data_IF_415389652265
#
_entry.id   IF_415389652265
#
_cell.length_a   1.000
_cell.length_b   1.000
_cell.length_c   1.000
_cell.angle_alpha   90.00
_cell.angle_beta   90.00
_cell.angle_gamma   90.00
#
_symmetry.space_group_name_H-M   'P 1'
#
loop_
_entity.id
_entity.type
_entity.pdbx_description
1 polymer ?
#
# COMPACT_ATOMS: atom_id res chain seq x y z
N UNK A 1 11.56 18.22 -11.34
CA UNK A 1 10.88 18.30 -10.52
C UNK A 1 11.19 17.46 -9.08
N UNK A 2 12.71 17.53 -8.56
CA UNK A 2 13.50 17.03 -7.76
C UNK A 2 13.24 18.45 -6.80
N UNK A 3 12.31 19.08 -6.61
CA UNK A 3 13.06 20.53 -5.48
C UNK A 3 12.10 21.44 -5.34
N UNK A 4 10.83 21.20 -5.34
CA UNK A 4 9.67 21.85 -5.26
C UNK A 4 8.39 21.84 -4.44
N UNK A 5 8.72 20.68 -2.88
CA UNK A 5 8.11 20.56 -2.22
C UNK A 5 8.94 20.09 -1.16
N UNK A 6 10.00 20.38 -0.50
CA UNK A 6 10.71 20.23 0.40
C UNK A 6 9.78 21.07 1.09
N UNK A 7 9.48 21.64 2.20
CA UNK A 7 9.33 22.01 3.53
C UNK A 7 7.85 22.49 3.58
N UNK A 8 6.92 23.17 2.54
CA UNK A 8 6.22 24.57 2.92
C UNK A 8 5.05 24.10 3.83
N UNK A 9 4.28 23.25 4.10
CA UNK A 9 2.91 23.16 5.17
C UNK A 9 2.47 22.08 6.04
N UNK A 10 3.87 21.22 6.00
CA UNK A 10 3.36 19.53 6.49
C UNK A 10 2.61 19.94 7.84
N UNK A 11 3.24 20.40 8.73
CA UNK A 11 3.22 20.43 10.18
C UNK A 11 1.74 21.10 10.74
N UNK A 12 1.44 21.73 9.95
CA UNK A 12 0.16 22.85 10.08
C UNK A 12 -1.21 22.54 9.91
N UNK A 13 -1.39 22.02 8.60
CA UNK A 13 -2.68 21.31 7.77
C UNK A 13 -2.84 20.45 8.47
N UNK A 14 -1.74 18.75 9.06
CA UNK A 14 -2.16 17.58 9.25
C UNK A 14 -2.78 17.60 10.76
N UNK A 15 -1.74 19.21 11.98
CA UNK A 15 -2.67 19.09 12.85
C UNK A 15 -4.06 19.81 13.17
N UNK A 16 -4.37 20.75 12.26
CA UNK A 16 -5.41 21.37 12.11
C UNK A 16 -6.10 19.99 11.87
N UNK A 17 -6.10 19.10 10.76
CA UNK A 17 -6.71 18.08 10.24
C UNK A 17 -7.15 17.12 11.54
N UNK A 18 -6.01 16.94 12.26
CA UNK A 18 -5.92 16.23 13.52
C UNK A 18 -6.75 16.24 14.33
N UNK A 19 -6.74 17.45 15.29
CA UNK A 19 -7.65 18.14 15.73
C UNK A 19 -8.85 18.47 15.41
N UNK A 20 -9.29 18.31 14.39
CA UNK A 20 -10.86 18.31 13.81
C UNK A 20 -11.20 16.89 14.11
N UNK A 21 -10.67 16.00 13.90
CA UNK A 21 -11.00 14.34 14.32
C UNK A 21 -10.93 14.16 15.71
N UNK A 22 -10.37 14.91 16.54
CA UNK A 22 -10.51 14.62 17.46
C UNK A 22 -11.65 15.00 18.10
N UNK A 23 -12.06 16.11 18.02
CA UNK A 23 -13.31 16.98 18.30
C UNK A 23 -14.35 16.21 17.92
N UNK A 24 -14.28 15.82 16.65
CA UNK A 24 -15.76 14.76 16.49
C UNK A 24 -15.60 13.72 16.97
N UNK A 25 -14.74 13.17 17.01
CA UNK A 25 -14.48 11.61 17.72
C UNK A 25 -14.72 11.92 19.58
N UNK A 26 -14.55 13.34 20.01
CA UNK A 26 -15.06 13.52 21.45
C UNK A 26 -16.56 13.59 21.63
N UNK A 27 -16.93 14.26 20.37
CA UNK A 27 -18.24 14.84 19.95
C UNK A 27 -19.35 13.56 19.98
N UNK A 28 -19.06 12.45 19.70
CA UNK A 28 -19.67 11.22 19.83
C UNK A 28 -19.66 10.43 20.30
N UNK A 29 -18.71 9.95 21.45
CA UNK A 29 -18.30 9.62 22.40
C UNK A 29 -19.53 10.33 23.67
N UNK A 30 -19.23 11.77 23.77
CA UNK A 30 -19.75 12.41 24.59
C UNK A 30 -21.25 12.12 24.33
N UNK A 31 -21.89 12.11 23.11
CA UNK A 31 -22.94 12.06 22.81
C UNK A 31 -23.82 10.35 23.14
N UNK A 32 -22.92 9.65 23.06
CA UNK A 32 -23.43 8.04 23.03
C UNK A 32 -23.17 8.14 24.94
N UNK A 33 -22.50 8.60 25.67
CA UNK A 33 -22.00 8.97 27.12
C UNK A 33 -23.82 9.57 27.61
N UNK A 34 -23.84 10.38 27.09
CA UNK A 34 -24.87 10.99 27.55
C UNK A 34 -26.42 10.10 27.55
N UNK A 35 -26.61 9.59 26.86
CA UNK A 35 -27.67 8.58 26.18
C UNK A 35 -27.47 7.58 27.49
N UNK A 36 -26.17 6.73 27.85
CA UNK A 36 -25.98 6.03 28.70
C UNK A 36 -26.37 6.41 29.59
N UNK A 37 -26.24 7.95 30.50
CA UNK A 37 -26.14 8.18 31.99
C UNK A 37 -27.45 8.94 31.83
N UNK A 38 -27.88 9.35 31.08
CA UNK A 38 -29.40 9.86 30.72
C UNK A 38 -30.35 9.57 30.27
N UNK A 39 -30.51 8.47 29.47
CA UNK A 39 -31.67 8.01 28.56
C UNK A 39 -32.81 7.50 28.92
N UNK A 40 -32.87 7.28 30.52
CA UNK A 40 -34.04 7.20 31.20
C UNK A 40 -35.34 8.47 31.08
N UNK A 41 -34.72 9.84 31.23
CA UNK A 41 -35.00 11.05 30.79
C UNK A 41 -35.60 11.24 29.64
N UNK A 42 -35.13 10.72 28.61
CA UNK A 42 -35.31 10.98 27.46
C UNK A 42 -36.53 9.53 26.08
N UNK A 43 -37.18 10.59 25.18
CA UNK A 43 -37.75 9.58 24.63
C UNK A 43 -37.00 8.50 23.98
N UNK A 44 -37.61 7.02 23.33
CA UNK A 44 -36.90 5.80 22.58
C UNK A 44 -36.65 6.70 21.35
N UNK A 45 -37.21 7.37 20.96
CA UNK A 45 -36.79 7.97 19.28
C UNK A 45 -35.74 8.87 19.30
N UNK A 46 -36.04 9.96 20.08
CA UNK A 46 -34.43 10.64 20.46
C UNK A 46 -33.65 10.38 20.51
N UNK A 47 -33.27 9.21 21.00
CA UNK A 47 -32.08 8.18 21.75
C UNK A 47 -31.98 7.51 20.13
N UNK A 48 -33.08 6.67 19.99
CA UNK A 48 -32.68 6.00 18.42
C UNK A 48 -32.15 6.79 17.03
N UNK A 49 -33.06 7.97 17.33
CA UNK A 49 -32.30 9.28 15.95
C UNK A 49 -30.61 9.61 16.62
N UNK A 50 -30.23 9.82 17.47
CA UNK A 50 -29.01 10.15 18.32
C UNK A 50 -28.25 9.31 17.91
N UNK A 51 -28.50 7.74 18.11
CA UNK A 51 -27.74 6.49 17.93
C UNK A 51 -27.31 6.58 16.42
N UNK A 52 -28.42 7.07 15.28
CA UNK A 52 -28.22 6.87 14.46
C UNK A 52 -27.44 8.28 13.66
N UNK A 53 -27.36 9.31 14.26
CA UNK A 53 -26.57 10.65 14.20
C UNK A 53 -25.11 10.03 14.14
N UNK A 54 -24.93 9.80 15.30
CA UNK A 54 -23.70 9.28 15.72
C UNK A 54 -22.46 8.44 14.54
N UNK A 55 -23.95 7.29 13.99
CA UNK A 55 -23.49 5.98 13.46
C UNK A 55 -22.82 6.57 12.04
N UNK A 56 -23.87 7.56 11.60
CA UNK A 56 -23.23 8.20 10.04
C UNK A 56 -22.18 9.63 10.41
N UNK A 57 -21.53 9.65 11.52
CA UNK A 57 -20.18 10.46 11.63
C UNK A 57 -19.56 9.93 11.49
N UNK A 58 -19.67 8.76 12.31
CA UNK A 58 -18.05 7.71 12.52
C UNK A 58 -18.20 7.21 10.87
N UNK A 59 -19.19 6.91 10.01
CA UNK A 59 -18.68 6.19 9.12
C UNK A 59 -18.17 7.47 8.33
N UNK A 60 -18.47 8.85 8.42
CA UNK A 60 -17.91 9.78 7.45
C UNK A 60 -16.25 10.05 8.09
N UNK A 61 -15.97 9.65 9.02
CA UNK A 61 -14.43 10.28 10.21
C UNK A 61 -14.04 8.49 9.13
N UNK A 62 -14.63 7.73 9.40
CA UNK A 62 -14.04 6.53 8.92
C UNK A 62 -13.73 6.20 7.37
N UNK A 63 -14.14 6.91 6.47
CA UNK A 63 -13.94 6.95 5.01
C UNK A 63 -13.36 8.40 5.16
N UNK A 64 -12.91 9.24 5.30
CA UNK A 64 -12.39 10.75 5.63
C UNK A 64 -10.53 9.83 6.05
N UNK A 65 -10.75 9.16 7.12
CA UNK A 65 -9.51 8.34 7.53
C UNK A 65 -8.60 7.78 6.93
N UNK A 66 -9.72 6.45 6.06
CA UNK A 66 -8.89 5.55 5.37
C UNK A 66 -8.30 6.54 3.47
N UNK A 67 -9.12 7.48 3.19
CA UNK A 67 -8.67 8.27 2.29
C UNK A 67 -7.21 9.02 2.61
N UNK A 68 -7.39 9.61 3.94
CA UNK A 68 -6.05 10.20 4.18
C UNK A 68 -4.83 8.94 4.27
N UNK A 69 -4.97 7.93 4.77
CA UNK A 69 -3.91 6.86 5.16
C UNK A 69 -3.49 6.17 3.80
N UNK A 70 -4.68 6.13 2.78
CA UNK A 70 -4.37 5.46 1.38
C UNK A 70 -3.41 7.22 0.78
N UNK A 71 -3.72 8.34 1.07
CA UNK A 71 -2.59 8.91 0.59
C UNK A 71 -1.62 9.17 1.33
N UNK A 72 -1.07 8.87 2.58
CA UNK A 72 0.13 8.62 3.19
C UNK A 72 1.10 7.75 2.21
N UNK A 73 -0.25 6.24 1.95
CA UNK A 73 0.59 5.29 1.37
C UNK A 73 0.83 6.06 0.08
N UNK A 74 0.10 6.42 -0.92
CA UNK A 74 0.96 7.01 -2.32
C UNK A 74 2.27 8.20 -2.38
N UNK A 75 2.14 8.49 -1.36
CA UNK A 75 3.20 10.20 -0.66
C UNK A 75 4.04 9.43 -0.69
N UNK A 76 4.31 8.15 0.38
CA UNK A 76 5.49 7.69 0.70
C UNK A 76 6.18 6.58 -0.73
N UNK A 77 5.66 5.84 -1.25
CA UNK A 77 5.67 5.99 -2.51
C UNK A 77 6.92 6.58 -3.25
N UNK A 78 5.98 8.00 -3.76
CA UNK A 78 6.42 8.77 -4.09
C UNK A 78 6.97 9.06 -4.33
N UNK A 79 7.92 9.69 -2.64
CA UNK A 79 8.68 9.91 -2.09
C UNK A 79 10.02 9.19 -1.87
N UNK A 80 10.02 7.73 -1.46
CA UNK A 80 10.55 6.57 -1.34
C UNK A 80 11.20 5.51 -2.85
N UNK A 81 10.14 5.77 -3.40
CA UNK A 81 10.42 5.42 -5.08
C UNK A 81 9.82 3.84 -4.71
N UNK A 82 8.84 3.96 -5.69
CA UNK A 82 8.25 2.43 -6.29
C UNK A 82 9.04 1.29 -5.86
N UNK A 83 9.03 0.04 -5.46
CA UNK A 83 9.66 -0.38 -5.14
C UNK A 83 9.30 -1.75 -5.93
N UNK A 84 10.06 -2.27 -7.16
CA UNK A 84 9.84 -3.31 -8.21
C UNK A 84 11.09 -4.69 -7.84
N UNK A 85 10.35 -5.64 -7.53
CA UNK A 85 11.44 -7.07 -7.92
C UNK A 85 10.99 -7.93 -9.01
N UNK A 86 12.46 -7.96 -9.71
CA UNK A 86 12.94 -8.87 -10.18
C UNK A 86 13.19 -10.95 -10.13
N UNK A 87 11.86 -11.20 -10.51
CA UNK A 87 11.87 -12.57 -10.16
C UNK A 87 12.51 -13.80 -11.37
N UNK A 88 12.78 -14.84 -11.31
CA UNK A 88 12.89 -15.45 -12.58
C UNK A 88 14.29 -16.30 -12.54
N UNK A 89 14.07 -17.48 -13.35
CA UNK A 89 15.59 -18.57 -13.45
C UNK A 89 16.63 -18.29 -13.58
N UNK A 90 17.48 -19.05 -13.25
CA UNK A 90 19.15 -18.45 -14.19
C UNK A 90 18.65 -18.15 -15.67
N UNK A 91 19.10 -17.09 -16.28
CA UNK A 91 19.45 -17.45 -17.94
C UNK A 91 18.17 -16.56 -18.11
N UNK A 92 16.95 -16.54 -17.88
CA UNK A 92 15.72 -15.85 -17.92
C UNK A 92 15.88 -14.49 -18.45
N UNK A 93 17.09 -13.45 -18.58
CA UNK A 93 17.83 -12.37 -18.90
C UNK A 93 16.74 -10.95 -17.80
N UNK A 94 17.21 -11.36 -16.78
CA UNK A 94 17.25 -10.57 -15.52
C UNK A 94 17.90 -9.43 -15.87
N UNK A 95 19.00 -9.25 -15.92
CA UNK A 95 20.20 -8.68 -16.07
C UNK A 95 19.87 -7.77 -17.24
N UNK A 96 19.39 -8.20 -18.63
CA UNK A 96 19.37 -7.80 -19.68
C UNK A 96 18.29 -7.09 -19.39
N UNK A 97 17.10 -7.33 -19.12
CA UNK A 97 16.39 -6.51 -18.89
C UNK A 97 16.32 -5.18 -18.03
N UNK A 98 16.54 -5.46 -17.12
CA UNK A 98 17.40 -4.13 -15.49
C UNK A 98 18.09 -3.16 -16.39
N UNK A 99 19.24 -4.02 -17.36
CA UNK A 99 20.22 -3.02 -18.23
C UNK A 99 19.51 -1.95 -19.22
N UNK A 100 18.46 -2.47 -19.90
CA UNK A 100 17.58 -1.79 -21.22
C UNK A 100 16.96 -1.00 -19.97
N UNK A 101 16.28 -1.15 -19.10
CA UNK A 101 15.57 -0.42 -18.09
C UNK A 101 16.35 0.93 -17.77
N UNK A 102 17.47 0.88 -17.69
CA UNK A 102 18.20 1.50 -17.26
C UNK A 102 19.11 2.43 -17.96
N UNK A 103 18.76 1.79 -19.76
CA UNK A 103 19.68 2.69 -20.80
C UNK A 103 19.01 3.60 -21.01
N UNK A 104 17.33 3.65 -21.16
CA UNK A 104 16.24 3.97 -21.99
C UNK A 104 15.92 5.50 -21.40
N UNK A 105 15.95 5.49 -19.96
CA UNK A 105 15.81 6.48 -19.11
C UNK A 105 17.50 6.76 -18.14
N UNK A 106 17.68 7.71 -18.55
CA UNK A 106 19.54 8.54 -18.01
C UNK A 106 19.52 8.06 -16.60
N UNK A 107 19.64 6.99 -16.42
CA UNK A 107 20.10 6.90 -14.72
C UNK A 107 21.35 7.26 -14.63
N UNK A 108 21.65 8.83 -13.52
CA UNK A 108 22.32 8.44 -12.91
C UNK A 108 22.52 7.50 -11.47
N UNK A 109 23.44 6.56 -12.49
CA UNK A 109 23.82 5.17 -11.90
C UNK A 109 25.16 5.91 -10.75
N UNK A 110 24.58 6.25 -9.68
CA UNK A 110 25.57 6.39 -8.42
C UNK A 110 26.29 5.66 -8.19
N UNK A 111 27.41 5.74 -9.01
CA UNK A 111 28.69 4.48 -8.95
C UNK A 111 29.57 5.17 -7.66
N UNK A 112 28.86 4.91 -6.59
CA UNK A 112 29.93 4.41 -5.61
C UNK A 112 30.01 3.13 -5.52
N UNK A 113 31.41 2.95 -6.42
CA UNK A 113 31.63 1.52 -6.13
C UNK A 113 32.40 1.44 -4.51
N UNK A 114 31.78 0.61 -3.38
CA UNK A 114 32.21 0.73 -2.47
C UNK A 114 31.96 0.05 -0.95
N UNK A 115 30.41 -0.04 -0.63
CA UNK A 115 30.16 -0.45 0.46
C UNK A 115 29.45 -1.48 0.09
N UNK A 116 30.11 -2.62 0.90
CA UNK A 116 29.81 -4.12 1.12
C UNK A 116 28.29 -4.76 1.31
N UNK A 117 28.77 -5.92 0.40
CA UNK A 117 27.65 -7.34 1.28
C UNK A 117 26.29 -6.90 1.88
N UNK A 118 25.18 -6.73 1.16
CA UNK A 118 23.80 -6.47 1.13
C UNK A 118 22.72 -6.62 0.32
N UNK A 119 21.62 -7.39 -0.76
CA UNK A 119 21.23 -7.17 -1.50
C UNK A 119 21.01 -5.90 -2.10
N UNK A 120 21.66 -5.55 -3.29
CA UNK A 120 21.95 -4.19 -3.53
C UNK A 120 20.53 -4.04 -4.67
N UNK A 121 19.76 -3.09 -3.95
CA UNK A 121 18.68 -1.87 -5.01
C UNK A 121 19.51 -1.41 -5.60
N UNK A 122 18.56 -1.07 -6.67
CA UNK A 122 19.03 -0.73 -8.02
C UNK A 122 17.83 0.84 -8.50
N UNK A 123 18.33 1.79 -7.85
CA UNK A 123 17.56 3.29 -8.33
C UNK A 123 17.55 3.45 -9.78
N UNK A 124 16.31 3.38 -10.30
CA UNK A 124 16.19 3.84 -11.68
C UNK A 124 15.44 4.85 -12.18
N UNK A 125 15.29 5.82 -13.02
CA UNK A 125 13.97 7.10 -13.15
C UNK A 125 13.67 5.77 -14.70
N UNK A 126 12.20 5.44 -14.39
CA UNK A 126 11.35 4.78 -15.79
C UNK A 126 10.08 5.90 -15.63
N UNK A 127 10.45 6.33 -16.86
CA UNK A 127 9.72 7.37 -17.27
C UNK A 127 8.96 8.45 -16.25
N UNK A 128 10.18 8.99 -15.58
CA UNK A 128 9.84 10.54 -14.47
C UNK A 128 9.67 9.66 -13.29
N UNK A 129 8.98 8.08 -12.96
CA UNK A 129 8.81 7.60 -11.82
C UNK A 129 10.42 6.77 -11.03
N UNK A 130 10.88 8.02 -9.91
CA UNK A 130 11.57 6.72 -9.33
C UNK A 130 11.46 5.03 -8.89
N UNK A 131 12.07 4.51 -9.15
CA UNK A 131 12.09 2.66 -9.12
C UNK A 131 13.24 2.36 -8.48
N UNK A 132 12.76 1.44 -7.21
CA UNK A 132 13.94 1.37 -6.41
C UNK A 132 13.35 -0.67 -6.88
N UNK A 133 14.57 -1.34 -7.86
CA UNK A 133 14.30 -2.24 -8.36
C UNK A 133 15.61 -3.12 -7.46
N UNK A 134 14.57 -4.08 -6.57
CA UNK A 134 15.23 -5.18 -5.44
C UNK A 134 15.39 -6.84 -6.00
N UNK A 135 16.19 -7.20 -5.28
CA UNK A 135 16.57 -8.67 -5.19
C UNK A 135 17.07 -8.82 -6.85
N UNK A 136 18.36 -9.07 -6.73
CA UNK A 136 18.66 -8.93 -8.22
C UNK A 136 20.18 -10.62 -7.77
N UNK A 137 19.72 -11.70 -7.52
CA UNK A 137 20.39 -13.26 -7.44
C UNK A 137 20.80 -13.39 -8.69
N UNK A 138 21.19 -12.58 -9.93
CA UNK A 138 22.23 -12.72 -10.77
C UNK A 138 23.37 -11.70 -11.34
N UNK A 139 22.98 -10.01 -10.63
CA UNK A 139 23.14 -8.81 -10.68
C UNK A 139 24.65 -9.14 -11.34
N UNK A 140 25.43 -9.85 -9.79
CA UNK A 140 26.95 -9.77 -10.59
C UNK A 140 27.09 -10.92 -10.26
N UNK A 141 27.97 -11.38 -11.24
CA UNK A 141 28.91 -13.01 -11.25
C UNK A 141 29.47 -13.00 -9.57
N UNK A 142 29.11 -14.48 -9.43
CA UNK A 142 29.68 -15.32 -8.68
C UNK A 142 29.52 -16.64 -8.94
N UNK A 143 29.96 -17.74 -9.45
CA UNK A 143 29.70 -18.96 -9.20
C UNK A 143 29.08 -19.61 -8.04
N UNK A 144 28.64 -20.61 -8.21
CA UNK A 144 28.05 -21.50 -7.35
C UNK A 144 27.85 -21.43 -5.66
N UNK A 145 26.36 -22.30 -5.30
CA UNK A 145 26.24 -22.47 -4.18
C UNK A 145 25.12 -21.89 -3.31
N UNK A 146 24.41 -20.67 -3.68
CA UNK A 146 23.51 -19.96 -3.28
C UNK A 146 21.67 -19.65 -3.68
N UNK A 147 21.03 -21.16 -4.31
CA UNK A 147 19.96 -21.41 -4.68
C UNK A 147 18.76 -21.16 -3.87
N UNK A 148 19.01 -21.98 -2.41
CA UNK A 148 17.51 -22.20 -1.81
C UNK A 148 17.62 -20.58 -0.82
N UNK A 149 18.78 -19.99 -0.55
CA UNK A 149 18.68 -18.72 0.19
C UNK A 149 18.59 -17.64 -1.05
N UNK A 150 19.15 -17.85 -1.69
CA UNK A 150 18.26 -16.43 -2.90
C UNK A 150 17.00 -16.71 -3.67
N UNK A 151 16.32 -17.88 -3.27
CA UNK A 151 14.86 -18.00 -3.44
C UNK A 151 13.92 -17.55 -2.14
N UNK A 152 14.59 -17.77 -0.61
CA UNK A 152 13.99 -17.41 0.63
C UNK A 152 14.48 -16.14 0.48
N UNK A 153 15.16 -15.67 0.14
CA UNK A 153 15.46 -13.78 0.25
C UNK A 153 14.51 -13.39 -0.99
N UNK A 154 14.40 -13.29 -2.16
CA UNK A 154 13.13 -13.14 -3.31
C UNK A 154 11.69 -13.47 -2.71
N UNK A 155 11.49 -14.17 -1.62
CA UNK A 155 10.21 -14.92 -1.29
C UNK A 155 10.07 -13.42 -0.12
N UNK A 156 10.47 -12.95 0.70
CA UNK A 156 10.98 -12.25 2.18
C UNK A 156 10.44 -10.98 1.07
N UNK A 157 11.33 -10.17 -0.03
CA UNK A 157 11.21 -9.13 -0.52
C UNK A 157 10.30 -8.92 -1.37
N UNK A 158 9.66 -10.24 -1.89
CA UNK A 158 8.60 -9.92 -3.12
C UNK A 158 7.13 -9.42 -1.88
N UNK A 159 7.22 -10.43 -0.81
CA UNK A 159 6.21 -9.79 0.14
C UNK A 159 6.04 -8.88 0.66
N UNK A 160 6.96 -7.30 0.66
CA UNK A 160 7.51 -5.81 0.76
C UNK A 160 7.58 -5.15 -0.77
N UNK A 161 7.22 -5.47 -1.84
CA UNK A 161 7.47 -4.68 -3.02
C UNK A 161 5.98 -4.19 -3.44
N UNK A 162 5.61 -3.12 -4.29
CA UNK A 162 5.15 -2.30 -4.47
C UNK A 162 4.50 -3.40 -6.38
N UNK A 163 5.70 -3.52 -6.96
CA UNK A 163 5.35 -4.51 -8.36
C UNK A 163 6.20 -5.58 -7.98
N UNK A 164 5.80 -7.24 -8.60
CA UNK A 164 6.74 -7.96 -8.83
C UNK A 164 6.90 -8.41 -10.35
N UNK A 165 7.58 -8.72 -10.73
CA UNK A 165 7.91 -9.06 -12.19
C UNK A 165 8.90 -10.43 -12.28
N UNK A 166 8.14 -11.57 -12.49
CA UNK A 166 8.23 -12.95 -12.94
C UNK A 166 8.68 -12.68 -14.27
N UNK A 167 10.13 -13.25 -14.19
CA UNK A 167 10.56 -12.92 -15.84
C UNK A 167 10.69 -14.25 -16.19
N UNK A 168 10.01 -15.17 -17.63
CA UNK A 168 10.27 -16.54 -17.68
C UNK A 168 11.17 -16.53 -19.11
N UNK A 169 12.08 -17.18 -19.15
CA UNK A 169 12.37 -17.81 -21.02
C UNK A 169 11.39 -18.05 -21.37
N UNK A 170 10.86 -17.92 -22.83
CA UNK A 170 9.71 -18.51 -24.04
C UNK A 170 10.95 -19.74 -24.54
N UNK A 171 11.80 -20.08 -23.89
CA UNK A 171 11.87 -21.67 -24.44
C UNK A 171 11.64 -22.66 -22.82
N UNK A 172 11.16 -22.91 -22.74
CA UNK A 172 9.92 -23.62 -21.65
C UNK A 172 10.44 -25.07 -21.38
N UNK A 173 11.38 -26.06 -22.34
CA UNK A 173 11.89 -27.24 -22.11
C UNK A 173 12.80 -27.15 -20.51
N UNK A 174 12.98 -25.84 -19.99
CA UNK A 174 14.16 -26.43 -18.97
C UNK A 174 13.43 -25.37 -17.59
N UNK A 175 12.48 -25.04 -17.53
CA UNK A 175 11.91 -24.13 -16.31
C UNK A 175 11.32 -25.28 -15.46
N UNK A 176 12.54 -24.88 -14.00
CA UNK A 176 12.17 -25.58 -12.69
C UNK A 176 10.77 -25.93 -12.10
N UNK A 177 10.08 -27.04 -12.27
CA UNK A 177 8.78 -27.11 -11.42
C UNK A 177 9.04 -26.46 -10.32
N UNK A 178 10.30 -26.62 -9.66
CA UNK A 178 9.95 -25.69 -8.01
C UNK A 178 10.06 -24.11 -8.33
N UNK A 179 10.20 -23.68 -9.20
CA UNK A 179 10.38 -22.46 -9.35
C UNK A 179 9.03 -22.07 -9.81
N UNK A 180 8.40 -22.66 -10.86
CA UNK A 180 6.90 -22.76 -11.07
C UNK A 180 5.89 -22.47 -9.84
N UNK A 181 5.96 -23.34 -9.24
CA UNK A 181 5.30 -23.57 -7.81
C UNK A 181 5.67 -22.34 -6.87
N UNK A 182 6.93 -22.06 -6.76
CA UNK A 182 7.18 -20.02 -6.11
C UNK A 182 6.48 -19.12 -6.75
N UNK A 183 6.74 -19.45 -8.16
CA UNK A 183 6.44 -17.88 -8.79
C UNK A 183 4.79 -18.04 -8.99
N UNK A 184 3.90 -18.89 -8.87
CA UNK A 184 2.57 -18.94 -8.45
C UNK A 184 2.22 -18.61 -7.37
N UNK A 185 3.00 -19.34 -6.29
CA UNK A 185 2.94 -18.41 -4.92
C UNK A 185 2.39 -16.96 -4.91
N UNK A 186 3.67 -16.46 -5.51
CA UNK A 186 3.97 -14.92 -5.26
C UNK A 186 2.78 -14.10 -6.19
N UNK A 187 2.34 -15.01 -7.69
CA UNK A 187 1.38 -14.66 -8.33
C UNK A 187 0.29 -14.33 -7.84
N UNK A 188 0.05 -15.45 -7.13
CA UNK A 188 -1.46 -15.95 -6.02
C UNK A 188 -1.77 -15.21 -4.73
N UNK A 189 -0.78 -14.32 -4.45
CA UNK A 189 -1.62 -13.47 -3.74
C UNK A 189 -1.74 -11.87 -4.24
N UNK A 190 -3.12 -12.27 -4.01
CA UNK A 190 -4.07 -10.90 -4.30
C UNK A 190 -3.72 -9.78 -4.46
N UNK A 191 -3.00 -9.37 -2.88
CA UNK A 191 -2.35 -8.01 -2.56
C UNK A 191 -1.30 -7.86 -3.30
N UNK A 192 -0.63 -8.33 -3.70
CA UNK A 192 0.24 -7.67 -4.75
C UNK A 192 0.18 -7.86 -6.11
N UNK A 193 0.98 -6.52 -7.07
CA UNK A 193 0.67 -6.50 -8.51
C UNK A 193 1.98 -7.18 -8.88
N UNK A 194 1.69 -8.38 -9.91
CA UNK A 194 2.74 -9.34 -10.33
C UNK A 194 1.91 -9.16 -11.97
N UNK A 195 3.16 -8.73 -12.57
CA UNK A 195 3.36 -9.09 -14.00
C UNK A 195 4.47 -10.54 -14.54
N UNK A 196 3.84 -11.67 -15.56
CA UNK A 196 4.53 -12.35 -15.83
C UNK A 196 5.39 -11.84 -17.27
N UNK A 197 6.57 -11.63 -17.48
CA UNK A 197 7.25 -11.30 -18.40
C UNK A 197 7.57 -12.50 -18.96
N UNK A 198 7.16 -12.83 -20.60
CA UNK A 198 8.08 -13.87 -20.94
C UNK A 198 9.18 -13.36 -22.15
N UNK A 199 10.71 -13.67 -21.84
CA UNK A 199 11.24 -13.02 -22.51
C UNK A 199 12.32 -14.23 -23.29
N UNK A 200 13.08 -13.94 -24.66
CA UNK A 200 13.78 -14.21 -25.53
C UNK A 200 12.65 -14.65 -26.41
N UNK A 201 11.46 -14.14 -26.84
CA UNK A 201 10.56 -14.77 -27.88
C UNK A 201 10.64 -14.38 -29.29
N UNK A 202 12.29 -13.75 -29.65
CA UNK A 202 12.31 -14.00 -30.69
C UNK A 202 13.50 -16.27 -31.25
N UNK A 203 13.48 -16.91 -30.16
CA UNK A 203 13.45 -17.54 -30.34
C UNK A 203 12.15 -18.87 -30.89
N UNK A 204 10.70 -18.68 -30.86
CA UNK A 204 9.61 -19.10 -31.10
C UNK A 204 9.28 -18.71 -32.40
N UNK A 205 8.24 -19.40 -32.69
CA UNK A 205 7.58 -18.76 -34.55
C UNK A 205 6.35 -18.12 -33.35
N UNK A 206 6.06 -17.53 -34.45
CA UNK A 206 4.50 -16.64 -34.39
C UNK A 206 3.04 -17.11 -33.55
N UNK A 207 3.31 -18.58 -34.47
CA UNK A 207 1.85 -19.03 -33.88
C UNK A 207 2.45 -19.59 -31.91
N UNK A 208 3.29 -19.98 -31.41
CA UNK A 208 3.60 -20.17 -30.20
C UNK A 208 3.47 -18.72 -29.92
N UNK A 209 4.05 -17.88 -30.09
CA UNK A 209 3.70 -16.34 -29.52
C UNK A 209 2.04 -16.02 -29.68
N UNK A 210 1.37 -16.37 -30.25
CA UNK A 210 -0.27 -15.76 -29.92
C UNK A 210 -1.02 -16.40 -29.46
N UNK A 211 -0.73 -18.16 -28.75
CA UNK A 211 -0.65 -19.05 -27.54
C UNK A 211 -0.39 -19.14 -26.72
N UNK A 212 0.64 -18.48 -26.69
CA UNK A 212 2.01 -18.96 -25.10
C UNK A 212 1.13 -18.09 -23.87
N UNK A 213 0.30 -16.60 -24.16
CA UNK A 213 -0.19 -15.79 -23.11
C UNK A 213 -1.42 -16.62 -22.40
N UNK A 214 -2.27 -16.67 -23.04
CA UNK A 214 -3.17 -17.70 -22.83
C UNK A 214 -3.14 -19.18 -22.20
N UNK A 215 -1.89 -19.69 -22.64
CA UNK A 215 -2.20 -21.21 -21.91
C UNK A 215 -1.06 -20.36 -20.76
N UNK A 216 -0.45 -19.72 -20.50
CA UNK A 216 0.07 -19.16 -18.92
C UNK A 216 -0.86 -18.95 -18.03
N UNK A 217 -2.40 -17.66 -19.34
CA UNK A 217 -3.00 -17.35 -17.78
C UNK A 217 -3.71 -18.13 -17.79
N UNK A 218 -3.94 -19.51 -18.28
CA UNK A 218 -4.89 -20.90 -17.57
C UNK A 218 -3.63 -20.93 -16.46
N UNK A 219 -2.73 -22.11 -17.05
CA UNK A 219 -1.62 -22.37 -16.01
C UNK A 219 -1.44 -21.62 -14.38
N UNK A 220 -1.53 -20.32 -15.20
CA UNK A 220 -0.72 -19.80 -13.37
C UNK A 220 -2.19 -18.79 -12.82
N UNK A 221 -3.07 -18.87 -13.29
CA UNK A 221 -4.61 -18.62 -12.60
C UNK A 221 -4.43 -16.79 -12.86
N UNK A 222 -3.64 -16.08 -14.02
CA UNK A 222 -3.59 -14.83 -13.42
C UNK A 222 -4.08 -13.97 -15.36
N UNK A 223 -5.31 -13.32 -15.06
CA UNK A 223 -5.29 -12.41 -16.37
C UNK A 223 -4.01 -12.29 -17.22
N UNK A 224 -4.76 -12.16 -18.45
CA UNK A 224 -3.79 -11.93 -19.65
C UNK A 224 -3.47 -11.10 -19.85
N UNK A 225 -3.94 -9.43 -19.32
CA UNK A 225 -2.97 -8.43 -19.33
C UNK A 225 -1.98 -8.54 -18.71
N UNK A 226 -1.59 -9.08 -17.57
CA UNK A 226 -0.42 -9.34 -16.76
C UNK A 226 0.63 -9.82 -17.34
N UNK A 227 0.66 -10.50 -18.50
CA UNK A 227 1.03 -11.78 -19.03
C UNK A 227 2.25 -10.43 -20.25
N UNK A 228 3.59 -10.44 -20.56
CA UNK A 228 4.07 -9.94 -21.78
C UNK A 228 5.02 -10.17 -22.15
N UNK A 229 5.10 -10.37 -23.61
CA UNK A 229 6.01 -11.05 -24.55
C UNK A 229 7.07 -9.88 -24.93
N UNK A 230 8.42 -10.03 -24.71
CA UNK A 230 9.43 -9.39 -24.86
C UNK A 230 10.43 -9.98 -25.39
N UNK A 231 11.27 -9.53 -26.08
CA UNK A 231 12.81 -9.78 -26.14
C UNK A 231 13.96 -8.96 -25.79
N UNK A 232 14.15 -9.47 -24.89
CA UNK A 232 15.50 -7.95 -24.75
C UNK A 232 16.89 -8.13 -26.07
N UNK A 233 16.70 -9.06 -26.80
CA UNK A 233 17.75 -8.91 -27.50
C UNK A 233 17.18 -7.97 -28.78
N UNK A 234 16.55 -8.62 -29.41
CA UNK A 234 15.69 -7.57 -30.63
C UNK A 234 14.64 -6.33 -29.84
N UNK A 235 15.06 -6.02 -28.65
CA UNK A 235 14.03 -4.96 -27.81
C UNK A 235 12.50 -5.31 -28.35
N UNK A 236 11.68 -6.10 -28.81
CA UNK A 236 10.81 -6.30 -29.29
C UNK A 236 9.81 -6.31 -27.88
N UNK A 237 8.92 -5.20 -27.88
CA UNK A 237 7.76 -5.51 -26.63
C UNK A 237 8.31 -4.94 -25.51
N UNK A 238 9.38 -4.10 -25.77
CA UNK A 238 9.81 -3.76 -24.17
C UNK A 238 9.57 -2.31 -24.49
N UNK A 239 8.82 -1.06 -24.92
CA UNK A 239 8.03 -0.06 -25.08
C UNK A 239 6.91 -0.36 -24.65
N UNK A 240 5.48 -1.16 -24.96
CA UNK A 240 5.08 -1.99 -24.74
C UNK A 240 5.14 -1.89 -23.04
N UNK A 241 5.92 -3.06 -22.74
CA UNK A 241 6.20 -2.89 -21.26
C UNK A 241 6.03 -2.02 -20.57
N UNK A 242 7.27 -0.76 -20.56
CA UNK A 242 7.57 0.27 -19.94
C UNK A 242 6.02 1.15 -20.09
N UNK A 243 5.36 1.19 -21.04
CA UNK A 243 3.94 2.12 -20.88
C UNK A 243 2.92 1.20 -20.19
N UNK A 244 3.35 0.25 -20.01
CA UNK A 244 2.12 -0.45 -19.19
C UNK A 244 2.76 -0.21 -17.63
N UNK A 245 4.16 -0.39 -17.47
CA UNK A 245 4.85 0.10 -16.05
C UNK A 245 4.44 1.35 -15.33
N UNK A 246 4.35 2.26 -16.53
CA UNK A 246 4.10 3.57 -16.05
C UNK A 246 2.75 4.12 -16.13
N UNK A 247 1.90 3.27 -16.43
CA UNK A 247 0.52 3.33 -16.07
C UNK A 247 0.13 2.79 -14.63
N UNK A 248 0.73 1.71 -14.27
CA UNK A 248 0.62 1.32 -13.01
C UNK A 248 1.54 2.20 -11.79
N UNK A 249 2.55 2.31 -12.35
CA UNK A 249 3.35 3.80 -11.78
C UNK A 249 2.39 4.88 -11.21
N UNK A 250 1.39 5.55 -12.57
CA UNK A 250 0.49 6.46 -12.21
C UNK A 250 -0.77 6.07 -11.28
N UNK A 251 -0.99 4.97 -11.15
CA UNK A 251 -2.03 4.45 -10.41
C UNK A 251 -1.49 4.20 -8.85
N UNK A 252 -0.52 3.43 -8.65
CA UNK A 252 -0.04 3.61 -7.17
C UNK A 252 0.40 4.79 -6.63
N UNK A 253 0.69 5.50 -7.48
CA UNK A 253 1.24 7.01 -7.08
C UNK A 253 0.25 7.99 -7.08
N UNK A 254 -0.47 7.99 -7.47
CA UNK A 254 -1.70 9.17 -8.21
C UNK A 254 -2.26 10.13 -6.91
N UNK A 255 -1.70 10.88 -6.65
CA UNK A 255 -2.42 11.42 -5.37
C UNK A 255 -3.41 12.50 -6.32
N UNK A 256 -4.73 13.20 -5.50
CA UNK A 256 -5.71 13.47 -5.93
C UNK A 256 -4.59 15.56 -5.66
N UNK A 257 -4.17 15.92 -6.69
CA UNK A 257 -3.70 17.48 -7.39
C UNK A 257 -3.21 17.87 -5.90
N UNK A 258 -3.13 17.46 -4.58
CA UNK A 258 -2.06 17.56 -3.21
C UNK A 258 -1.07 17.74 -3.03
N UNK A 259 0.02 18.67 -2.29
CA UNK A 259 0.76 17.92 -2.01
C UNK A 259 1.49 16.50 -1.09
N UNK A 260 2.46 15.61 -1.50
CA UNK A 260 2.43 14.86 -0.93
C UNK A 260 2.60 14.99 0.86
N UNK A 261 1.50 14.17 1.51
CA UNK A 261 1.91 13.86 2.83
C UNK A 261 2.72 12.94 3.64
N UNK A 262 3.30 13.30 4.78
CA UNK A 262 3.93 12.27 5.46
C UNK A 262 4.02 12.72 6.88
N UNK A 263 3.75 11.81 7.59
CA UNK A 263 3.00 11.15 8.63
C UNK A 263 4.29 10.52 9.98
N UNK A 264 4.53 10.14 10.87
CA UNK A 264 5.64 9.43 11.41
C UNK A 264 4.62 7.72 11.56
N UNK A 265 5.33 6.56 11.01
CA UNK A 265 5.08 5.44 11.54
C UNK A 265 3.68 5.40 12.51
N UNK A 266 4.55 5.28 13.95
CA UNK A 266 3.97 5.12 15.16
C UNK A 266 2.55 6.13 14.83
N UNK A 267 2.03 7.30 14.18
CA UNK A 267 1.00 7.90 14.19
C UNK A 267 0.16 7.04 12.89
N UNK A 268 0.47 6.58 11.89
CA UNK A 268 -0.14 6.04 10.93
C UNK A 268 -0.37 4.55 11.44
N UNK A 269 0.34 4.03 12.29
CA UNK A 269 -0.20 2.55 12.96
C UNK A 269 -1.41 2.86 14.39
N UNK A 270 -1.02 3.76 14.38
CA UNK A 270 -2.25 4.63 15.54
C UNK A 270 -3.47 4.65 14.95
N UNK A 271 -3.58 5.77 13.61
CA UNK A 271 -4.81 5.53 12.72
C UNK A 271 -5.51 4.55 12.55
N UNK A 272 -4.59 3.04 11.68
CA UNK A 272 -5.03 2.35 11.57
C UNK A 272 -5.83 1.27 12.80
N UNK A 273 -4.58 0.87 13.85
CA UNK A 273 -5.05 0.04 14.55
C UNK A 273 -5.66 0.30 16.11
N UNK A 274 -5.74 1.98 16.50
CA UNK A 274 -6.47 2.18 17.24
C UNK A 274 -7.69 2.66 17.00
N UNK A 275 -8.05 3.60 16.28
CA UNK A 275 -9.07 4.77 15.23
C UNK A 275 -10.34 4.12 14.06
N UNK A 276 -9.34 3.16 13.55
CA UNK A 276 -10.20 2.62 12.34
C UNK A 276 -10.47 1.70 12.92
N UNK A 277 -9.90 0.40 13.78
CA UNK A 277 -10.09 -0.52 14.81
C UNK A 277 -11.17 -0.23 15.32
N UNK A 278 -11.28 1.13 16.51
CA UNK A 278 -12.41 1.53 16.84
C UNK A 278 -13.56 1.38 16.42
N UNK A 279 -13.63 1.94 15.12
CA UNK A 279 -14.55 2.54 14.23
C UNK A 279 -15.32 1.13 13.84
N UNK A 280 -14.64 -0.01 13.41
CA UNK A 280 -15.06 -1.16 12.98
C UNK A 280 -15.63 -1.69 14.24
N UNK A 281 -15.44 -2.00 15.12
CA UNK A 281 -16.13 -2.46 16.37
C UNK A 281 -17.27 -1.69 16.70
N UNK A 282 -17.07 -0.28 17.07
CA UNK A 282 -18.34 0.99 17.03
C UNK A 282 -19.48 -0.22 16.07
N UNK A 283 -19.34 -0.14 14.85
CA UNK A 283 -19.69 -0.87 13.88
C UNK A 283 -20.77 -1.64 14.08
N UNK A 284 -19.91 -2.88 14.18
CA UNK A 284 -20.25 -3.78 14.75
C UNK A 284 -21.75 -3.85 15.89
N UNK A 285 -21.03 -3.51 17.04
CA UNK A 285 -21.91 -3.27 18.11
C UNK A 285 -23.06 -2.61 17.79
N UNK A 286 -23.08 -1.26 16.85
CA UNK A 286 -24.50 -0.34 16.57
C UNK A 286 -25.36 -1.55 15.84
N UNK A 287 -24.72 -2.29 14.84
CA UNK A 287 -25.56 -2.76 14.40
C UNK A 287 -26.32 -3.88 14.72
N UNK A 288 -25.66 -4.86 16.08
CA UNK A 288 -26.47 -5.15 17.28
C UNK A 288 -27.44 -4.57 18.57
N UNK A 289 -27.52 -3.09 18.02
CA UNK A 289 -28.01 -2.09 18.87
C UNK A 289 -27.93 -2.62 20.36
N UNK A 290 -26.45 -2.90 20.64
CA UNK A 290 -25.44 -2.39 21.71
C UNK A 290 -24.81 -1.40 22.17
N UNK A 291 -25.55 -0.04 22.55
CA UNK A 291 -24.84 1.10 22.72
C UNK A 291 -23.89 1.19 23.68
N UNK A 292 -23.96 0.54 25.01
CA UNK A 292 -22.73 0.45 25.74
C UNK A 292 -21.55 -0.12 25.21
N UNK A 293 -21.95 -1.28 24.48
CA UNK A 293 -20.89 -1.96 23.90
C UNK A 293 -19.96 -0.83 22.62
N UNK A 294 -21.20 -0.27 21.73
CA UNK A 294 -20.65 0.47 20.72
C UNK A 294 -20.10 2.32 21.62
N UNK A 295 -20.28 2.54 22.37
CA UNK A 295 -19.85 3.45 23.55
C UNK A 295 -17.84 3.36 23.92
N UNK A 296 -17.93 1.96 24.46
CA UNK A 296 -16.66 1.52 24.71
C UNK A 296 -15.55 1.36 23.68
N UNK A 297 -16.26 0.57 22.81
CA UNK A 297 -15.38 0.61 21.08
C UNK A 297 -14.74 1.93 20.68
N UNK A 298 -15.46 2.99 21.20
CA UNK A 298 -15.21 4.42 20.54
C UNK A 298 -14.23 4.64 21.64
N UNK A 299 -13.97 4.37 22.80
CA UNK A 299 -12.91 4.43 23.66
C UNK A 299 -11.36 4.51 22.92
N UNK A 300 -10.86 3.28 22.10
CA UNK A 300 -10.00 2.93 21.36
C UNK A 300 -9.57 4.16 20.95
N UNK A 301 -10.33 4.55 19.68
CA UNK A 301 -10.92 5.61 19.04
C UNK A 301 -10.19 6.89 19.25
N UNK A 302 -10.60 7.44 20.53
CA UNK A 302 -10.00 8.59 21.72
C UNK A 302 -8.86 8.20 22.24
N UNK A 303 -8.78 7.28 22.55
CA UNK A 303 -6.95 7.30 23.20
C UNK A 303 -6.07 7.43 22.02
N UNK A 304 -6.87 6.78 20.96
CA UNK A 304 -5.78 6.84 19.30
C UNK A 304 -5.40 8.26 19.04
N UNK A 305 -6.64 9.13 18.98
CA UNK A 305 -6.22 10.42 18.85
C UNK A 305 -5.65 11.40 19.65
N UNK A 306 -6.00 11.19 20.60
CA UNK A 306 -5.24 11.47 22.07
C UNK A 306 -3.59 11.59 22.13
N UNK A 307 -3.61 9.66 21.87
CA UNK A 307 -1.56 9.96 21.27
C UNK A 307 -1.14 10.51 20.61
N UNK A 308 -2.15 10.92 19.28
CA UNK A 308 -1.38 11.39 18.31
C UNK A 308 -1.23 13.06 18.49
N UNK A 309 -2.46 13.36 18.96
CA UNK A 309 -2.57 15.36 19.27
C UNK A 309 -1.76 15.18 20.71
N UNK A 310 -1.58 14.58 21.39
CA UNK A 310 -0.33 14.56 22.48
C UNK A 310 -1.02 15.40 23.79
N UNK A 311 -2.18 15.21 24.05
CA UNK A 311 -3.50 15.46 24.83
C UNK A 311 -4.01 14.15 25.33
N UNK A 312 -3.78 13.87 26.39
CA UNK A 312 -4.57 12.57 26.57
C UNK A 312 -5.99 13.00 27.29
N UNK A 313 -6.85 12.44 26.16
CA UNK A 313 -8.54 12.84 26.56
C UNK A 313 -8.94 12.30 28.01
N UNK A 314 -9.02 13.02 28.75
CA UNK A 314 -9.63 12.00 30.33
C UNK A 314 -10.61 12.56 29.96
N UNK A 315 -11.90 11.65 31.43
CA UNK A 315 -12.88 11.69 31.75
C UNK A 315 -13.81 13.34 31.93
N UNK A 316 -13.17 13.86 32.42
CA UNK A 316 -13.30 15.40 32.25
C UNK A 316 -13.55 16.19 31.13
N UNK A 317 -12.82 15.80 30.27
CA UNK A 317 -12.95 16.35 28.58
C UNK A 317 -14.57 15.88 28.15
N UNK A 318 -14.45 14.76 28.52
CA UNK A 318 -15.89 14.17 27.88
C UNK A 318 -16.72 14.72 28.78
N UNK A 319 -16.99 14.69 29.96
CA UNK A 319 -17.81 15.62 30.64
C UNK A 319 -18.12 16.76 30.43
N UNK A 320 -16.66 17.70 30.06
CA UNK A 320 -17.35 19.18 29.67
C UNK A 320 -17.74 19.32 28.45
N UNK A 321 -17.74 18.22 27.55
CA UNK A 321 -18.30 18.44 26.29
C UNK A 321 -19.97 17.52 26.69
N UNK A 322 -20.22 16.73 27.30
CA UNK A 322 -21.39 16.22 27.92
C UNK A 322 -22.14 17.91 28.44
N UNK A 323 -21.72 17.99 29.29
CA UNK A 323 -22.47 19.25 30.32
C UNK A 323 -22.59 20.60 29.60
N UNK A 324 -21.38 21.00 28.38
CA UNK A 324 -22.15 21.92 27.54
C UNK A 324 -22.71 22.02 26.39
N UNK A 325 -23.51 20.91 26.02
CA UNK A 325 -23.64 20.59 25.08
C UNK A 325 -25.46 20.18 25.58
N UNK A 326 -25.80 19.22 26.82
CA UNK A 326 -26.92 19.50 27.00
C UNK A 326 -26.82 19.97 28.78
N UNK A 327 -27.50 21.02 28.74
CA UNK A 327 -27.37 22.26 29.60
C UNK A 327 -28.46 21.21 30.59
N UNK A 328 -27.97 20.79 31.38
CA UNK A 328 -28.75 19.57 32.30
C UNK A 328 -28.35 20.40 33.54
N UNK A 329 -29.90 20.85 33.94
CA UNK A 329 -29.64 22.30 35.16
C UNK A 329 -29.89 23.93 34.80
N UNK A 330 -30.61 24.03 34.21
CA UNK A 330 -31.19 25.41 34.37
C UNK A 330 -32.94 25.30 34.14
#
# INVERSE_FOLDING_TARGET
MQRISAISSVKGETNVLFNEWRDRILKNIALLTTVIDFGEDHDIEEINELFQSVGNDVSKLDDEIRKYVSKIKRSQVLLEGIKLTLIGPPNAGKSSLLNILAQEDKAIVSSIAGTTRDAMEVPLDISGYKVIVGDTAGIRRSSDVIENEGIRRAKKKSLTSDINIVLLPADDDKIDPSFLSHASNVISDKKMLSYVIVNKVDLIDDATKQTLPERLSQKLKIPRDRIKLISCTTQCGIEELIQDLTNRFKEITSTEIADPVTISKRAREILINDILYGFSEFRKFKDADDIVMASEALRCSVDGIGKITGEAIGVEEILGVVFSKFCIGK
#
